data_IF_126423726826
#
_entry.id   IF_126423726826
#
_cell.length_a   1.000
_cell.length_b   1.000
_cell.length_c   1.000
_cell.angle_alpha   90.00
_cell.angle_beta   90.00
_cell.angle_gamma   90.00
#
_symmetry.space_group_name_H-M   'P 1'
#
loop_
_entity.id
_entity.type
_entity.pdbx_description
1 polymer ?
#
# COMPACT_ATOMS: atom_id res chain seq x y z
N UNK A 1 1.59 -54.52 38.14
CA UNK A 1 2.40 -54.07 37.92
C UNK A 1 2.24 -52.53 36.88
N UNK A 2 2.37 -51.56 37.11
CA UNK A 2 2.09 -50.31 36.72
C UNK A 2 2.96 -50.05 35.06
N UNK A 3 2.21 -49.61 34.40
CA UNK A 3 3.23 -49.31 32.96
C UNK A 3 3.11 -47.12 33.17
N UNK A 4 5.10 -47.37 33.67
CA UNK A 4 5.39 -46.00 33.08
C UNK A 4 5.43 -45.53 31.81
N UNK A 5 4.76 -44.02 31.63
CA UNK A 5 3.99 -43.59 30.88
C UNK A 5 5.93 -42.59 31.13
N UNK A 6 6.42 -42.89 30.12
CA UNK A 6 7.86 -41.56 29.66
C UNK A 6 7.15 -40.24 28.70
N UNK A 7 7.40 -38.95 30.12
CA UNK A 7 6.95 -37.76 29.10
C UNK A 7 8.07 -37.38 28.30
N UNK A 8 8.00 -37.43 27.12
CA UNK A 8 8.76 -36.02 26.60
C UNK A 8 8.55 -34.75 26.72
N UNK A 9 10.09 -34.05 27.11
CA UNK A 9 9.55 -32.57 27.20
C UNK A 9 9.81 -31.97 25.60
N UNK A 10 9.04 -31.12 25.53
CA UNK A 10 9.56 -30.97 24.25
C UNK A 10 9.71 -29.63 24.90
N UNK A 11 11.19 -28.67 24.87
CA UNK A 11 11.62 -27.80 25.01
C UNK A 11 11.49 -26.44 24.23
N UNK A 12 10.40 -25.82 24.24
CA UNK A 12 10.14 -24.64 23.51
C UNK A 12 10.96 -23.78 23.38
N UNK A 13 11.94 -23.39 22.75
CA UNK A 13 12.37 -22.15 22.91
C UNK A 13 12.12 -21.40 22.24
N UNK A 14 11.32 -20.18 23.10
CA UNK A 14 10.40 -18.75 22.73
C UNK A 14 11.56 -17.96 22.61
N UNK A 15 12.50 -18.00 21.73
CA UNK A 15 13.48 -16.48 21.87
C UNK A 15 12.22 -15.21 21.14
N UNK A 16 12.18 -14.36 22.12
CA UNK A 16 11.47 -13.16 22.11
C UNK A 16 12.30 -12.11 21.32
N UNK A 17 12.92 -12.17 20.16
CA UNK A 17 13.27 -11.21 19.57
C UNK A 17 12.02 -10.71 18.08
N UNK A 18 11.03 -9.75 18.35
CA UNK A 18 10.31 -8.68 17.56
C UNK A 18 11.35 -8.46 16.66
N UNK A 19 11.36 -8.93 15.35
CA UNK A 19 11.85 -8.61 14.25
C UNK A 19 11.27 -7.79 13.25
N UNK A 20 11.58 -6.28 13.56
CA UNK A 20 11.31 -5.20 12.53
C UNK A 20 11.67 -5.28 11.18
N UNK A 21 10.75 -5.63 9.90
CA UNK A 21 10.92 -5.68 8.83
C UNK A 21 11.35 -4.00 7.87
N UNK A 22 11.80 -3.61 8.34
CA UNK A 22 12.20 -2.18 7.53
C UNK A 22 13.11 -2.36 6.16
N UNK A 23 12.59 -2.03 4.74
CA UNK A 23 13.13 -2.43 3.71
C UNK A 23 13.94 -0.62 3.52
N UNK A 24 15.41 -0.89 3.86
CA UNK A 24 16.57 0.16 3.51
C UNK A 24 16.69 0.13 2.00
N UNK A 25 15.83 0.59 1.32
CA UNK A 25 16.55 0.76 -0.32
C UNK A 25 17.97 1.36 0.03
N UNK A 26 18.81 0.31 -0.66
CA UNK A 26 20.41 0.53 -0.92
C UNK A 26 20.60 2.10 -2.06
N UNK A 27 21.06 2.96 -1.26
CA UNK A 27 22.27 4.03 -1.94
C UNK A 27 23.28 2.96 -2.93
N UNK A 28 22.83 2.97 -4.38
CA UNK A 28 24.03 2.69 -5.36
C UNK A 28 25.48 3.75 -5.27
N UNK A 29 26.36 3.35 -4.74
CA UNK A 29 27.56 4.34 -4.69
C UNK A 29 28.10 4.43 -6.14
N UNK A 30 28.64 5.89 -6.46
CA UNK A 30 28.92 6.35 -7.97
C UNK A 30 30.39 5.31 -8.75
N UNK A 31 29.83 5.00 -9.83
CA UNK A 31 30.54 4.37 -10.72
C UNK A 31 31.90 4.67 -10.75
N UNK A 32 33.34 4.04 -11.17
CA UNK A 32 34.30 4.61 -11.05
C UNK A 32 34.70 5.18 -12.57
N UNK A 33 35.21 6.32 -12.35
CA UNK A 33 35.90 7.21 -13.30
C UNK A 33 36.83 6.72 -14.49
N UNK A 34 36.35 6.17 -15.39
CA UNK A 34 37.06 5.15 -16.50
C UNK A 34 37.32 6.37 -17.59
N UNK A 35 39.31 6.45 -17.22
CA UNK A 35 39.99 7.48 -18.07
C UNK A 35 39.77 6.97 -19.56
N UNK A 36 39.71 7.86 -20.46
CA UNK A 36 39.44 7.85 -21.78
C UNK A 36 41.03 8.55 -22.35
N UNK A 37 40.89 7.78 -22.95
CA UNK A 37 41.94 8.36 -23.92
C UNK A 37 41.59 8.51 -25.42
N UNK A 38 41.99 10.21 -25.70
CA UNK A 38 41.38 11.02 -26.45
C UNK A 38 42.17 10.00 -28.26
N UNK A 39 41.76 9.97 -29.59
CA UNK A 39 42.05 10.14 -30.35
C UNK A 39 41.88 11.26 -31.29
N UNK A 40 42.77 12.23 -31.50
CA UNK A 40 42.38 13.65 -32.85
C UNK A 40 42.60 12.67 -34.02
N UNK A 41 41.10 12.95 -34.72
CA UNK A 41 41.22 12.73 -36.23
C UNK A 41 40.08 13.45 -36.91
N UNK A 42 39.87 14.47 -37.53
CA UNK A 42 39.40 15.65 -37.99
C UNK A 42 38.27 15.21 -38.94
N UNK A 43 37.15 15.21 -39.21
CA UNK A 43 36.11 15.30 -40.26
C UNK A 43 35.09 16.21 -40.34
N UNK A 44 35.09 16.64 -41.05
CA UNK A 44 33.83 18.21 -41.58
C UNK A 44 32.57 17.29 -42.09
N UNK A 45 31.68 16.74 -41.21
CA UNK A 45 30.40 16.01 -41.55
C UNK A 45 29.58 17.60 -41.31
N UNK A 46 29.02 17.94 -42.18
CA UNK A 46 28.03 18.62 -42.58
C UNK A 46 26.60 17.64 -41.61
N UNK A 47 26.46 17.70 -40.73
CA UNK A 47 25.37 17.31 -39.95
C UNK A 47 24.14 17.53 -40.09
N UNK A 48 23.12 17.33 -41.17
CA UNK A 48 21.71 17.33 -41.42
C UNK A 48 21.22 17.31 -39.68
N UNK A 49 20.65 18.61 -39.37
CA UNK A 49 20.26 18.48 -37.68
C UNK A 49 19.25 17.60 -37.67
N UNK A 50 19.00 16.84 -37.43
CA UNK A 50 17.87 16.20 -37.12
C UNK A 50 17.08 17.06 -35.98
N UNK A 51 15.64 17.36 -36.78
CA UNK A 51 15.01 18.33 -36.19
C UNK A 51 14.86 17.90 -35.04
N UNK A 52 14.90 18.97 -33.95
CA UNK A 52 14.93 18.66 -32.52
C UNK A 52 12.73 18.53 -33.00
N UNK A 53 12.72 16.86 -32.63
CA UNK A 53 11.48 16.58 -32.08
C UNK A 53 11.10 17.34 -30.63
N UNK A 54 10.01 18.45 -30.22
CA UNK A 54 9.98 18.72 -29.18
C UNK A 54 9.86 17.22 -27.85
N UNK A 55 10.52 17.11 -27.07
CA UNK A 55 10.04 15.86 -25.78
C UNK A 55 8.63 16.12 -25.63
N UNK A 56 7.98 15.28 -25.39
CA UNK A 56 6.69 15.14 -25.12
C UNK A 56 6.05 15.79 -23.62
N UNK A 57 5.00 16.46 -23.86
CA UNK A 57 5.09 17.36 -22.71
C UNK A 57 4.98 16.43 -21.29
N UNK A 58 5.38 16.36 -20.35
CA UNK A 58 5.02 15.61 -18.82
C UNK A 58 3.69 15.43 -18.56
N UNK A 59 3.20 14.18 -18.03
CA UNK A 59 1.89 14.40 -17.94
C UNK A 59 1.42 14.57 -16.90
N UNK A 60 2.45 14.63 -15.66
CA UNK A 60 2.33 15.24 -14.61
C UNK A 60 2.26 16.75 -14.03
N UNK A 61 2.75 17.21 -15.30
CA UNK A 61 3.11 19.26 -14.78
C UNK A 61 1.41 19.54 -15.23
N UNK A 62 1.58 20.85 -14.77
CA UNK A 62 -0.29 21.53 -14.32
C UNK A 62 0.08 22.90 -14.27
N UNK A 63 -0.73 23.92 -15.03
CA UNK A 63 -0.55 24.99 -15.26
C UNK A 63 -0.36 25.43 -13.78
N UNK A 64 -0.02 27.15 -13.71
CA UNK A 64 -0.60 28.01 -12.20
C UNK A 64 -2.09 27.94 -12.63
N UNK A 65 -3.02 28.00 -13.38
CA UNK A 65 -4.55 28.33 -13.35
C UNK A 65 -5.02 26.66 -13.18
N UNK A 66 -4.05 25.86 -13.20
CA UNK A 66 -5.03 24.51 -13.18
C UNK A 66 -6.37 24.28 -12.07
N UNK A 67 -7.08 23.46 -12.59
CA UNK A 67 -7.90 22.98 -11.70
C UNK A 67 -8.11 21.56 -11.66
N UNK A 68 -8.99 21.05 -10.32
CA UNK A 68 -9.29 19.98 -10.40
C UNK A 68 -9.41 19.43 -11.29
N UNK A 69 -10.33 18.88 -12.46
CA UNK A 69 -10.35 18.34 -13.28
C UNK A 69 -8.89 18.33 -14.50
N UNK A 70 -8.18 19.27 -14.51
CA UNK A 70 -6.68 19.23 -15.00
C UNK A 70 -6.22 17.98 -14.22
N UNK A 71 -6.19 18.33 -13.07
CA UNK A 71 -5.53 17.17 -12.06
C UNK A 71 -6.31 15.79 -12.41
N UNK A 72 -7.01 15.49 -12.49
CA UNK A 72 -8.16 13.82 -12.94
C UNK A 72 -7.47 13.80 -13.88
N UNK A 73 -7.46 14.89 -14.97
CA UNK A 73 -6.94 14.53 -16.48
C UNK A 73 -5.23 13.96 -16.50
N UNK A 74 -4.58 14.51 -15.67
CA UNK A 74 -3.04 14.13 -15.59
C UNK A 74 -2.94 13.13 -15.38
N UNK A 75 -3.69 12.80 -14.09
CA UNK A 75 -3.95 11.22 -13.44
C UNK A 75 -4.48 9.90 -14.29
N UNK A 76 -5.52 10.49 -14.81
CA UNK A 76 -5.58 9.60 -16.16
C UNK A 76 -4.68 8.78 -17.27
N UNK A 77 -3.95 10.13 -17.58
CA UNK A 77 -2.65 10.12 -18.73
C UNK A 77 -1.49 9.38 -18.34
N UNK A 78 -1.30 9.69 -16.43
CA UNK A 78 -0.54 9.30 -15.81
C UNK A 78 -0.68 7.60 -16.14
N UNK A 79 -1.61 7.29 -15.52
CA UNK A 79 -2.34 5.95 -15.34
C UNK A 79 -2.51 5.16 -16.99
N UNK A 80 -2.87 5.59 -18.10
CA UNK A 80 -2.92 5.22 -18.94
C UNK A 80 -1.80 4.77 -19.82
N UNK A 81 -0.76 5.69 -19.32
CA UNK A 81 0.84 5.35 -20.34
C UNK A 81 1.90 4.95 -19.28
N UNK A 82 1.35 3.66 -18.07
CA UNK A 82 1.84 3.22 -17.22
C UNK A 82 3.29 3.99 -16.66
N UNK A 83 2.70 5.44 -16.41
CA UNK A 83 3.74 6.30 -15.37
C UNK A 83 3.50 6.18 -13.94
N UNK A 84 2.41 5.23 -13.39
CA UNK A 84 1.62 5.47 -12.23
C UNK A 84 2.24 5.28 -10.86
N UNK A 85 3.87 5.28 -10.81
CA UNK A 85 4.86 4.78 -9.97
C UNK A 85 5.59 6.45 -9.53
N UNK A 86 5.94 6.73 -8.09
CA UNK A 86 6.51 8.06 -8.34
C UNK A 86 7.45 7.96 -6.37
N UNK A 87 8.58 8.14 -6.31
CA UNK A 87 9.20 7.85 -5.13
C UNK A 87 9.50 9.63 -4.75
N UNK A 88 8.64 10.47 -5.05
CA UNK A 88 8.98 11.97 -4.74
C UNK A 88 8.07 12.20 -2.94
N UNK A 89 7.75 10.86 -2.66
CA UNK A 89 6.92 11.46 -0.86
C UNK A 89 5.93 12.09 -0.83
N UNK A 90 5.29 13.01 -1.56
CA UNK A 90 4.56 13.80 -1.83
C UNK A 90 3.71 14.13 -2.85
N UNK A 91 2.13 14.39 -2.94
CA UNK A 91 0.72 14.76 -3.25
C UNK A 91 0.76 15.70 -4.29
N UNK A 92 1.12 16.62 -3.97
CA UNK A 92 0.85 17.93 -5.12
C UNK A 92 2.13 18.83 -4.40
N UNK A 93 3.02 19.32 -5.72
CA UNK A 93 4.19 20.17 -5.35
C UNK A 93 3.84 21.24 -6.26
N UNK A 94 4.37 22.71 -5.52
CA UNK A 94 4.39 23.48 -6.54
C UNK A 94 3.39 24.71 -5.69
N UNK A 95 3.92 25.92 -5.50
CA UNK A 95 2.90 27.11 -5.85
C UNK A 95 2.51 28.20 -6.59
N UNK A 96 2.37 27.35 -7.57
CA UNK A 96 2.21 28.26 -8.54
C UNK A 96 2.12 27.24 -9.91
N UNK A 97 2.84 27.47 -11.21
CA UNK A 97 2.70 26.39 -11.85
C UNK A 97 3.40 24.42 -10.58
N UNK A 98 1.97 24.05 -11.01
CA UNK A 98 1.98 22.19 -9.71
C UNK A 98 2.48 21.49 -10.80
N UNK A 99 2.90 20.08 -9.73
CA UNK A 99 2.77 19.00 -10.37
C UNK A 99 2.00 18.08 -10.00
N UNK A 100 1.67 16.92 -10.13
CA UNK A 100 1.07 15.50 -9.38
C UNK A 100 2.16 14.60 -9.14
N UNK A 101 2.70 14.62 -7.96
CA UNK A 101 4.01 13.59 -8.01
C UNK A 101 3.55 12.53 -6.96
N UNK A 102 2.26 12.28 -6.66
CA UNK A 102 1.79 11.09 -5.64
C UNK A 102 2.25 9.85 -6.71
N UNK A 103 2.16 8.75 -6.30
CA UNK A 103 1.56 7.85 -7.38
C UNK A 103 0.41 7.76 -7.72
N UNK A 104 -0.23 7.26 -8.84
CA UNK A 104 -0.91 7.04 -9.06
C UNK A 104 -1.49 6.12 -8.90
N UNK A 105 -2.67 5.67 -7.97
CA UNK A 105 -3.08 4.38 -8.21
C UNK A 105 -4.87 4.21 -8.22
N UNK A 106 -5.46 4.21 -9.38
CA UNK A 106 -6.68 4.65 -9.86
C UNK A 106 -7.40 3.00 -9.33
N UNK A 107 -8.04 3.09 -8.45
CA UNK A 107 -8.95 1.99 -8.11
C UNK A 107 -10.09 1.06 -9.53
N UNK A 108 -10.77 1.99 -9.95
CA UNK A 108 -11.68 1.98 -11.24
C UNK A 108 -10.86 2.45 -12.56
N UNK A 109 -11.27 1.38 -13.63
CA UNK A 109 -10.38 1.95 -15.06
C UNK A 109 -11.96 2.02 -15.99
N UNK A 110 -11.92 2.61 -16.26
CA UNK A 110 -11.81 4.03 -16.64
C UNK A 110 -11.62 4.63 -15.95
N UNK A 111 -11.14 5.80 -14.89
CA UNK A 111 -11.11 6.76 -14.34
C UNK A 111 -11.78 7.84 -14.60
N UNK A 112 -12.63 7.94 -14.01
CA UNK A 112 -14.23 8.92 -14.37
C UNK A 112 -13.53 10.50 -14.46
N UNK A 113 -14.17 11.11 -14.83
CA UNK A 113 -14.19 12.62 -15.32
C UNK A 113 -14.69 13.75 -14.05
N UNK A 114 -13.92 14.75 -13.22
CA UNK A 114 -14.41 15.35 -12.40
C UNK A 114 -15.97 15.64 -12.48
N UNK A 115 -16.53 15.85 -11.76
CA UNK A 115 -18.09 16.45 -12.00
C UNK A 115 -18.05 18.11 -11.99
N UNK A 116 -18.97 18.61 -12.82
CA UNK A 116 -18.55 20.12 -12.71
C UNK A 116 -19.56 20.52 -11.78
N UNK A 117 -20.65 19.90 -11.12
CA UNK A 117 -21.41 20.41 -10.29
C UNK A 117 -21.73 18.93 -8.93
N UNK A 118 -21.74 18.93 -7.94
CA UNK A 118 -21.53 18.10 -6.92
C UNK A 118 -22.74 18.34 -5.66
N UNK A 119 -23.29 19.60 -5.62
CA UNK A 119 -23.78 20.17 -4.57
C UNK A 119 -24.96 19.34 -4.33
N UNK A 120 -25.84 19.32 -5.26
CA UNK A 120 -26.94 18.96 -5.41
C UNK A 120 -27.07 17.12 -4.74
N UNK A 121 -25.67 16.46 -5.47
CA UNK A 121 -25.61 15.28 -5.23
C UNK A 121 -25.68 14.97 -3.32
N UNK A 122 -24.56 15.99 -3.27
CA UNK A 122 -23.79 15.78 -1.30
C UNK A 122 -25.00 16.64 -0.42
N UNK A 123 -25.68 16.82 -0.74
CA UNK A 123 -26.86 17.28 -0.18
C UNK A 123 -27.79 16.40 0.33
N UNK A 124 -28.10 15.35 -0.75
CA UNK A 124 -28.97 14.10 -0.58
C UNK A 124 -28.05 12.69 0.15
N UNK A 125 -26.72 12.90 -0.63
CA UNK A 125 -25.76 12.02 0.27
C UNK A 125 -25.60 11.92 1.82
N UNK A 126 -25.82 11.06 2.43
CA UNK A 126 -25.49 11.26 4.15
C UNK A 126 -24.42 10.24 4.12
N UNK A 127 -23.97 9.80 3.25
CA UNK A 127 -22.45 9.02 3.92
C UNK A 127 -21.16 9.38 2.36
N UNK A 128 -20.25 8.23 2.82
CA UNK A 128 -19.60 7.80 1.47
C UNK A 128 -18.84 6.77 1.77
N UNK A 129 -18.48 5.98 -0.01
CA UNK A 129 -18.10 4.88 -0.41
C UNK A 129 -17.17 5.29 -0.87
N UNK A 130 -15.71 4.67 -0.23
CA UNK A 130 -14.52 5.04 -1.07
C UNK A 130 -14.04 3.77 -1.91
N UNK A 131 -13.46 3.98 -2.75
CA UNK A 131 -12.62 2.83 -3.34
C UNK A 131 -11.40 3.33 -4.38
N UNK A 132 -10.37 2.47 -3.45
CA UNK A 132 -9.28 2.21 -3.59
C UNK A 132 -8.61 1.75 -3.98
N UNK A 133 -6.71 1.09 -4.44
CA UNK A 133 -6.64 -0.24 -4.97
C UNK A 133 -6.32 -1.41 -3.72
N UNK A 134 -6.48 -0.80 -2.74
CA UNK A 134 -6.98 -1.82 -1.96
C UNK A 134 -8.31 -2.30 -1.59
N UNK A 135 -9.18 -2.11 -2.25
CA UNK A 135 -10.68 -2.57 -2.10
C UNK A 135 -11.54 -1.18 -1.63
N UNK A 136 -12.95 -1.87 -0.83
CA UNK A 136 -13.96 -0.70 -0.89
C UNK A 136 -13.51 -0.18 0.95
N UNK A 137 -14.22 0.81 1.20
CA UNK A 137 -14.35 1.15 2.91
C UNK A 137 -16.12 1.99 2.65
N UNK A 138 -16.19 1.97 3.57
CA UNK A 138 -16.59 0.65 4.54
C UNK A 138 -16.56 -0.35 3.56
N UNK A 139 -16.47 -1.77 3.86
CA UNK A 139 -17.24 -3.11 3.23
C UNK A 139 -19.01 -3.34 2.89
N UNK A 140 -19.46 -2.79 3.76
CA UNK A 140 -21.19 -2.91 3.97
C UNK A 140 -21.26 -1.90 3.10
N UNK A 141 -22.13 -1.92 1.98
CA UNK A 141 -22.80 -1.08 1.51
C UNK A 141 -23.70 0.03 2.35
N UNK A 142 -23.69 1.31 2.93
CA UNK A 142 -24.15 2.27 3.29
C UNK A 142 -25.29 2.61 1.79
N UNK A 143 -27.13 2.70 2.28
CA UNK A 143 -27.42 3.60 0.88
C UNK A 143 -27.36 5.09 1.24
N UNK A 144 -27.77 5.26 0.14
CA UNK A 144 -27.38 6.71 -0.02
C UNK A 144 -26.13 7.30 -0.23
N UNK A 145 -25.27 6.81 -0.22
CA UNK A 145 -23.62 6.64 -0.08
C UNK A 145 -23.02 7.30 -1.58
N UNK A 146 -22.21 8.61 -1.52
CA UNK A 146 -21.32 9.13 -2.41
C UNK A 146 -20.40 7.83 -2.84
N UNK A 147 -19.89 7.65 -3.65
CA UNK A 147 -19.04 6.69 -4.53
C UNK A 147 -17.93 7.48 -4.63
N UNK A 148 -16.44 7.48 -4.10
CA UNK A 148 -15.45 7.90 -4.63
C UNK A 148 -14.21 7.26 -5.05
N UNK A 149 -13.60 7.91 -5.54
CA UNK A 149 -12.63 6.79 -6.40
C UNK A 149 -11.10 7.71 -5.96
N UNK A 150 -10.25 7.10 -5.00
CA UNK A 150 -9.23 7.13 -5.31
C UNK A 150 -8.46 7.03 -6.44
N UNK A 151 -7.85 8.31 -6.56
CA UNK A 151 -6.61 8.73 -7.83
C UNK A 151 -5.08 8.42 -7.36
N UNK A 152 -4.93 8.78 -6.11
CA UNK A 152 -3.21 8.78 -5.67
C UNK A 152 -2.96 7.26 -4.25
N UNK A 153 -1.93 6.79 -4.49
CA UNK A 153 -1.41 6.20 -3.81
C UNK A 153 -1.64 6.38 -2.22
N UNK A 154 -2.16 5.83 -1.32
CA UNK A 154 -2.17 6.00 0.13
C UNK A 154 -1.74 4.15 0.52
N UNK A 155 -1.37 4.27 1.98
CA UNK A 155 -1.39 2.91 2.55
C UNK A 155 -2.69 2.64 2.51
N UNK A 156 -2.57 1.46 2.49
CA UNK A 156 -4.50 1.04 3.15
C UNK A 156 -4.97 0.85 3.97
N UNK A 157 -6.20 1.54 4.46
CA UNK A 157 -6.17 1.88 5.54
C UNK A 157 -6.42 0.79 6.74
N UNK A 158 -6.16 1.30 7.92
CA UNK A 158 -5.74 0.35 9.24
C UNK A 158 -6.63 -0.03 9.66
N UNK A 159 -7.82 0.82 9.92
CA UNK A 159 -9.42 0.89 10.00
C UNK A 159 -10.41 0.58 9.26
N UNK A 160 -11.70 0.21 9.32
CA UNK A 160 -12.94 0.19 8.73
C UNK A 160 -12.71 1.54 8.26
N UNK A 161 -12.75 2.72 9.47
CA UNK A 161 -13.74 4.06 9.78
C UNK A 161 -12.44 4.37 8.25
N UNK A 162 -13.11 5.01 7.30
CA UNK A 162 -12.95 6.75 6.34
C UNK A 162 -13.46 7.69 6.25
N UNK A 163 -12.95 8.66 5.72
CA UNK A 163 -13.92 9.66 5.07
C UNK A 163 -14.04 10.39 4.17
N UNK A 164 -14.69 10.85 3.45
CA UNK A 164 -14.46 11.91 2.27
C UNK A 164 -14.79 13.67 2.65
N UNK A 165 -13.88 14.07 2.02
CA UNK A 165 -13.93 15.85 1.82
C UNK A 165 -13.91 15.99 0.72
N UNK A 166 -15.18 16.68 0.30
CA UNK A 166 -15.52 17.46 -0.74
C UNK A 166 -15.40 19.07 -0.76
N UNK A 167 -14.34 19.59 -2.01
CA UNK A 167 -14.83 20.91 -2.01
C UNK A 167 -15.39 21.48 -3.16
N UNK A 168 -16.32 22.34 -3.64
CA UNK A 168 -17.21 22.43 -4.41
C UNK A 168 -17.25 23.89 -4.45
N UNK A 169 -17.91 25.27 -5.38
CA UNK A 169 -18.10 26.39 -5.43
C UNK A 169 -19.36 26.88 -4.20
N UNK A 170 -20.14 26.05 -3.76
CA UNK A 170 -20.68 26.23 -2.08
C UNK A 170 -20.04 26.28 -0.99
N UNK A 171 -19.07 25.62 -0.87
CA UNK A 171 -18.52 25.46 0.31
C UNK A 171 -17.65 23.75 0.37
N UNK A 172 -16.95 23.64 1.75
CA UNK A 172 -16.97 22.19 1.77
C UNK A 172 -17.64 21.65 3.12
N UNK A 173 -17.66 19.70 1.80
CA UNK A 173 -18.76 19.03 2.81
C UNK A 173 -17.32 18.43 2.94
N UNK A 174 -18.08 17.39 4.17
CA UNK A 174 -17.42 16.31 4.93
C UNK A 174 -18.50 15.13 5.28
N UNK A 175 -17.93 13.85 5.10
CA UNK A 175 -19.09 12.65 5.13
C UNK A 175 -18.37 11.34 5.74
N UNK A 176 -18.77 10.71 6.34
CA UNK A 176 -17.86 9.95 6.92
C UNK A 176 -18.24 8.54 5.80
N UNK A 177 -17.15 7.44 5.82
CA UNK A 177 -17.35 6.56 5.42
C UNK A 177 -17.73 5.30 6.09
N UNK A 178 -19.17 5.21 5.76
CA UNK A 178 -20.13 4.91 7.10
C UNK A 178 -21.07 5.62 7.77
N UNK A 179 -21.08 5.45 9.16
CA UNK A 179 -22.14 6.13 10.40
C UNK A 179 -21.38 6.92 11.14
N UNK A 180 -22.15 8.10 10.38
CA UNK A 180 -21.71 9.53 11.77
C UNK A 180 -22.28 10.54 10.58
N UNK A 181 -22.60 11.57 11.21
CA UNK A 181 -22.99 12.63 10.46
C UNK A 181 -22.35 13.08 9.22
N UNK A 182 -23.10 13.53 8.60
CA UNK A 182 -22.77 14.59 7.45
C UNK A 182 -22.71 15.79 7.93
N UNK A 183 -21.76 17.14 6.95
CA UNK A 183 -21.46 17.99 7.68
C UNK A 183 -21.35 18.96 6.11
N UNK A 184 -21.83 20.38 5.91
CA UNK A 184 -21.65 20.82 5.00
C UNK A 184 -23.39 21.58 4.09
N UNK A 185 -23.40 22.32 2.96
CA UNK A 185 -22.03 23.23 3.28
C UNK A 185 -21.80 24.19 4.27
N UNK A 186 -20.17 23.95 4.38
CA UNK A 186 -19.71 24.90 5.20
C UNK A 186 -18.73 25.64 4.50
N UNK A 187 -18.40 26.85 5.14
CA UNK A 187 -17.06 28.08 4.78
C UNK A 187 -15.95 27.22 4.98
N UNK A 188 -15.10 27.93 4.04
CA UNK A 188 -13.28 27.36 4.10
C UNK A 188 -13.30 27.35 5.22
N UNK A 189 -12.70 28.24 6.11
CA UNK A 189 -12.72 28.61 7.46
C UNK A 189 -13.21 27.25 8.19
N UNK A 190 -14.64 26.81 8.42
CA UNK A 190 -15.35 26.38 9.48
C UNK A 190 -15.04 24.68 8.99
N UNK A 191 -14.56 24.54 7.14
CA UNK A 191 -14.92 22.95 6.58
C UNK A 191 -13.43 22.80 7.15
N UNK A 192 -12.47 23.74 7.25
CA UNK A 192 -10.95 23.43 7.04
C UNK A 192 -10.94 22.66 8.30
N UNK A 193 -11.79 23.29 9.49
CA UNK A 193 -12.13 22.79 11.23
C UNK A 193 -12.52 21.34 11.13
N UNK A 194 -13.66 21.09 10.38
CA UNK A 194 -14.32 20.01 10.01
C UNK A 194 -13.24 18.96 9.41
N UNK A 195 -12.57 19.06 8.64
CA UNK A 195 -11.80 18.22 7.99
C UNK A 195 -10.86 17.45 8.81
N UNK A 196 -9.86 18.66 9.47
CA UNK A 196 -8.93 18.63 10.34
C UNK A 196 -9.81 17.43 11.68
N UNK A 197 -10.71 17.44 11.97
CA UNK A 197 -10.76 16.67 13.24
C UNK A 197 -11.54 15.40 12.54
N UNK A 198 -11.97 15.07 11.45
CA UNK A 198 -12.34 14.18 10.76
C UNK A 198 -10.78 13.14 10.41
N UNK A 199 -9.93 13.98 9.54
CA UNK A 199 -9.01 13.34 9.26
C UNK A 199 -7.95 12.84 10.71
N UNK A 200 -8.13 13.29 11.74
CA UNK A 200 -7.44 12.69 12.63
C UNK A 200 -8.38 11.68 13.43
N UNK A 201 -9.52 11.34 13.33
CA UNK A 201 -10.32 10.40 13.91
C UNK A 201 -10.82 9.41 12.19
N UNK A 202 -9.69 9.71 11.38
CA UNK A 202 -9.84 8.37 10.51
C UNK A 202 -9.45 7.74 10.25
N UNK A 203 -9.28 6.39 9.59
CA UNK A 203 -8.14 5.35 9.28
C UNK A 203 -7.61 5.90 7.70
N UNK A 204 -8.47 6.97 6.66
CA UNK A 204 -8.08 7.30 5.66
C UNK A 204 -8.87 8.02 4.84
N UNK A 205 -8.41 9.25 4.57
CA UNK A 205 -9.68 10.45 3.98
C UNK A 205 -9.57 10.72 2.70
N UNK A 206 -10.45 10.48 1.41
CA UNK A 206 -10.50 10.96 0.35
C UNK A 206 -10.68 12.30 0.10
N UNK A 207 -9.78 13.08 -0.69
CA UNK A 207 -10.46 14.17 -0.89
C UNK A 207 -10.30 14.66 -2.35
N UNK A 208 -11.66 14.90 -2.95
CA UNK A 208 -12.44 15.28 -3.98
C UNK A 208 -12.97 16.72 -4.12
N UNK A 209 -13.29 16.60 -5.41
CA UNK A 209 -13.50 18.60 -5.76
C UNK A 209 -14.36 18.77 -7.31
N UNK A 210 -15.00 19.80 -7.27
CA UNK A 210 -15.35 19.94 -8.88
C UNK A 210 -14.63 20.11 -9.51
N UNK A 211 -14.98 19.85 -11.06
CA UNK A 211 -13.76 20.12 -12.19
C UNK A 211 -13.29 21.71 -11.72
N UNK A 212 -14.25 22.53 -11.28
CA UNK A 212 -13.72 23.90 -11.33
C UNK A 212 -13.41 24.39 -10.35
N UNK A 213 -12.88 23.76 -9.84
CA UNK A 213 -12.50 23.95 -8.32
C UNK A 213 -10.56 24.40 -8.55
N UNK A 214 -10.08 25.57 -8.12
CA UNK A 214 -8.77 26.03 -8.71
C UNK A 214 -7.47 24.80 -7.52
N UNK A 215 -6.57 24.44 -8.13
CA UNK A 215 -5.70 23.21 -7.64
C UNK A 215 -4.83 24.86 -5.77
N UNK A 216 -4.89 25.60 -6.34
CA UNK A 216 -4.50 26.71 -4.94
C UNK A 216 -5.65 26.60 -3.89
N UNK A 217 -6.72 26.68 -4.25
CA UNK A 217 -7.52 26.40 -3.61
C UNK A 217 -7.33 24.76 -2.27
N UNK A 218 -7.72 24.07 -3.55
CA UNK A 218 -7.40 22.67 -3.23
C UNK A 218 -5.92 22.48 -2.10
N UNK A 219 -5.20 23.05 -2.52
CA UNK A 219 -3.72 22.70 -1.89
C UNK A 219 -3.67 23.40 -0.60
N UNK A 220 -4.40 24.72 -0.30
CA UNK A 220 -4.34 25.81 0.51
C UNK A 220 -5.11 25.06 1.89
N UNK A 221 -6.29 23.99 1.30
CA UNK A 221 -7.14 23.15 2.34
C UNK A 221 -6.23 22.06 2.52
N UNK A 222 -5.45 20.92 1.85
CA UNK A 222 -4.47 20.14 2.08
C UNK A 222 -3.18 20.74 3.27
N UNK A 223 -3.07 21.75 2.72
CA UNK A 223 -1.98 21.97 3.99
C UNK A 223 -2.00 22.81 5.20
N UNK A 224 -3.61 23.26 5.58
CA UNK A 224 -4.24 23.22 6.63
C UNK A 224 -4.56 21.91 7.44
N UNK A 225 -4.66 20.78 6.66
CA UNK A 225 -4.28 19.37 7.27
C UNK A 225 -3.43 19.17 8.30
N UNK A 226 -3.20 18.32 9.56
CA UNK A 226 -2.85 18.34 10.40
C UNK A 226 -1.41 16.98 9.84
N UNK A 227 -0.24 16.97 10.40
CA UNK A 227 0.70 16.55 9.89
C UNK A 227 0.83 14.50 10.34
N UNK A 228 -0.33 14.66 11.13
CA UNK A 228 -0.74 13.01 11.09
C UNK A 228 -1.62 12.28 9.99
N UNK A 229 -2.14 13.51 9.21
CA UNK A 229 -2.52 13.32 8.00
C UNK A 229 -2.02 12.62 6.51
N UNK A 230 -0.55 12.75 6.99
CA UNK A 230 0.42 12.29 6.10
C UNK A 230 0.77 10.94 6.00
N UNK A 231 0.02 10.23 4.67
CA UNK A 231 -0.03 8.92 4.56
C UNK A 231 -1.58 8.59 4.78
N UNK A 232 -2.43 9.40 5.17
CA UNK A 232 -3.84 9.18 5.32
C UNK A 232 -4.59 9.41 4.35
N UNK A 233 -4.45 10.92 3.82
CA UNK A 233 -5.08 11.45 2.74
C UNK A 233 -4.72 10.74 1.31
N UNK A 234 -5.59 10.92 0.42
CA UNK A 234 -5.25 10.44 -0.81
C UNK A 234 -6.26 11.29 -2.25
N UNK A 235 -5.67 11.79 -2.77
CA UNK A 235 -7.14 12.41 -4.01
C UNK A 235 -8.07 11.63 -4.14
N UNK A 236 -8.93 11.81 -4.72
CA UNK A 236 -10.27 11.12 -5.04
C UNK A 236 -10.66 12.01 -6.14
N UNK A 237 -11.87 11.08 -6.99
CA UNK A 237 -12.90 11.54 -7.95
C UNK A 237 -14.38 11.29 -7.75
N UNK A 238 -15.67 11.54 -7.73
CA UNK A 238 -16.73 10.88 -7.46
C UNK A 238 -17.14 10.08 -8.95
N UNK A 239 -17.60 9.12 -8.57
CA UNK A 239 -18.68 8.26 -9.64
C UNK A 239 -19.85 8.98 -10.13
N UNK A 240 -20.54 9.13 -10.98
CA UNK A 240 -21.67 9.54 -11.65
C UNK A 240 -22.50 8.48 -10.97
N UNK A 241 -23.83 9.42 -10.40
CA UNK A 241 -24.69 8.30 -9.69
C UNK A 241 -25.42 7.35 -10.02
N UNK A 242 -25.57 7.07 -11.78
CA UNK A 242 -25.69 6.11 -12.98
C UNK A 242 -24.85 4.81 -12.87
N UNK A 243 -23.88 5.01 -12.43
CA UNK A 243 -23.00 4.11 -12.05
C UNK A 243 -23.19 2.77 -11.06
N UNK A 244 -23.63 1.69 -11.63
CA UNK A 244 -23.74 0.17 -10.91
C UNK A 244 -22.04 0.00 -10.90
N UNK A 245 -21.73 -0.33 -9.54
CA UNK A 245 -20.52 -1.24 -8.74
C UNK A 245 -21.34 -2.39 -8.28
N UNK A 246 -20.31 -3.56 -9.26
CA UNK A 246 -20.55 -5.00 -8.95
C UNK A 246 -20.36 -4.72 -7.09
N UNK A 247 -20.73 -5.81 -6.58
CA UNK A 247 -20.79 -6.06 -4.53
C UNK A 247 -19.30 -6.86 -4.73
N UNK A 248 -18.45 -6.36 -3.41
CA UNK A 248 -17.24 -6.87 -3.49
C UNK A 248 -17.52 -8.36 -3.38
N UNK A 249 -16.98 -9.03 -3.72
CA UNK A 249 -16.77 -10.52 -4.01
C UNK A 249 -16.50 -11.24 -2.42
N UNK A 250 -17.07 -11.71 -1.40
CA UNK A 250 -16.41 -12.22 -0.63
C UNK A 250 -15.24 -13.04 -0.76
N UNK A 251 -13.74 -12.72 0.08
CA UNK A 251 -12.56 -13.36 -0.20
C UNK A 251 -13.32 -14.29 0.70
N UNK A 252 -13.19 -15.89 0.53
CA UNK A 252 -13.56 -17.24 1.18
C UNK A 252 -12.28 -17.61 1.21
N UNK A 253 -11.86 -17.55 2.81
CA UNK A 253 -10.90 -18.43 3.56
C UNK A 253 -11.57 -19.63 3.28
N UNK A 254 -10.17 -20.69 2.87
CA UNK A 254 -10.64 -21.94 3.19
C UNK A 254 -9.71 -22.67 3.96
N UNK A 255 -8.89 -21.90 4.71
CA UNK A 255 -7.74 -21.89 6.04
C UNK A 255 -6.50 -22.83 5.49
N UNK A 256 -6.21 -22.82 4.10
CA UNK A 256 -5.02 -23.38 3.27
C UNK A 256 -3.79 -22.73 4.08
N UNK A 257 -2.99 -23.55 4.26
CA UNK A 257 -1.82 -23.47 4.78
C UNK A 257 -2.03 -22.47 6.05
N UNK A 258 -2.72 -22.82 6.79
CA UNK A 258 -2.40 -22.71 8.07
C UNK A 258 -2.62 -23.94 8.84
N UNK A 259 -1.80 -23.55 10.27
CA UNK A 259 -1.48 -24.47 11.26
C UNK A 259 -1.85 -24.18 12.40
N UNK A 260 -2.71 -23.58 12.89
CA UNK A 260 -3.13 -22.92 14.31
C UNK A 260 -2.77 -23.72 15.38
N UNK A 261 -2.36 -24.75 15.33
CA UNK A 261 -1.98 -25.92 16.90
C UNK A 261 -0.61 -26.28 16.44
N UNK A 262 -0.41 -25.80 15.34
CA UNK A 262 1.64 -25.79 14.52
C UNK A 262 1.47 -26.84 13.59
N UNK A 263 2.66 -27.27 13.51
CA UNK A 263 3.34 -27.77 12.20
C UNK A 263 2.54 -29.10 12.40
N UNK A 264 2.38 -29.99 11.85
CA UNK A 264 2.01 -31.55 12.11
C UNK A 264 2.95 -32.60 12.37
N UNK A 265 2.78 -33.42 13.50
CA UNK A 265 3.94 -33.97 13.92
C UNK A 265 4.32 -34.86 12.97
N UNK A 266 5.90 -35.08 13.30
CA UNK A 266 7.10 -35.50 12.79
C UNK A 266 6.50 -37.34 12.80
N UNK A 267 6.54 -37.39 11.50
CA UNK A 267 6.39 -39.48 11.07
C UNK A 267 7.57 -39.66 11.41
N UNK A 268 7.69 -41.31 11.41
CA UNK A 268 8.65 -41.67 11.55
C UNK A 268 9.97 -41.76 11.19
N UNK A 269 9.90 -41.82 9.73
CA UNK A 269 10.55 -41.55 8.50
C UNK A 269 11.03 -40.28 8.20
N UNK A 270 10.92 -38.76 9.40
CA UNK A 270 11.55 -37.66 9.40
C UNK A 270 12.96 -37.86 9.61
N UNK A 271 13.39 -38.61 10.11
CA UNK A 271 14.93 -38.51 10.82
C UNK A 271 15.04 -38.33 12.18
N UNK A 272 15.93 -38.07 12.60
CA UNK A 272 16.41 -37.70 13.66
C UNK A 272 16.25 -36.19 13.98
N UNK A 273 15.96 -35.30 15.17
CA UNK A 273 16.27 -34.14 15.44
C UNK A 273 17.79 -33.62 15.21
N UNK A 274 17.45 -32.42 14.19
CA UNK A 274 18.97 -31.44 14.31
C UNK A 274 19.30 -30.76 14.94
N UNK A 275 20.11 -29.99 15.25
CA UNK A 275 20.51 -28.46 15.86
C UNK A 275 20.59 -27.52 14.96
N UNK A 276 20.25 -26.25 15.18
CA UNK A 276 20.29 -25.05 14.13
C UNK A 276 20.42 -24.21 15.56
N UNK A 277 21.13 -22.91 15.03
CA UNK A 277 21.29 -21.87 16.26
C UNK A 277 20.61 -20.53 15.34
N UNK A 278 19.83 -19.92 16.50
CA UNK A 278 19.06 -18.81 16.39
C UNK A 278 19.37 -18.04 15.07
N UNK A 279 21.09 -17.45 15.14
CA UNK A 279 21.80 -17.04 14.50
C UNK A 279 22.01 -17.11 13.10
N UNK A 280 22.22 -18.50 13.06
CA UNK A 280 22.12 -19.09 11.55
C UNK A 280 20.86 -19.20 10.69
N UNK A 281 20.00 -19.27 11.74
CA UNK A 281 18.35 -18.94 11.22
C UNK A 281 17.76 -18.06 10.77
N UNK A 282 18.36 -16.52 11.64
CA UNK A 282 18.33 -15.02 11.54
C UNK A 282 19.11 -15.28 10.01
N UNK A 283 20.04 -15.22 10.13
CA UNK A 283 21.10 -14.95 9.04
C UNK A 283 20.57 -15.61 7.40
N UNK A 284 19.84 -16.90 7.36
CA UNK A 284 19.59 -17.25 6.21
C UNK A 284 18.12 -16.74 5.95
N UNK A 285 17.29 -15.44 6.80
CA UNK A 285 15.91 -15.07 6.25
C UNK A 285 16.10 -14.04 4.86
N UNK A 286 17.36 -13.37 4.35
CA UNK A 286 17.35 -12.49 3.82
C UNK A 286 16.77 -12.81 2.37
N UNK A 287 16.73 -13.71 1.42
CA UNK A 287 15.33 -14.09 0.50
C UNK A 287 14.00 -13.95 1.14
N UNK A 288 13.87 -14.61 2.64
CA UNK A 288 12.32 -14.61 2.96
C UNK A 288 11.94 -13.26 3.12
N UNK A 289 12.69 -12.06 3.59
CA UNK A 289 12.79 -11.00 3.95
C UNK A 289 11.92 -10.35 2.46
N UNK A 290 13.09 -10.32 1.34
CA UNK A 290 12.52 -9.46 -0.04
C UNK A 290 11.42 -10.29 -0.69
N UNK A 291 11.26 -11.70 -0.73
CA UNK A 291 10.09 -11.88 -1.01
C UNK A 291 8.57 -11.73 -0.24
N UNK A 292 8.87 -11.35 1.25
CA UNK A 292 8.06 -10.71 1.98
C UNK A 292 7.40 -9.36 1.85
N UNK A 293 8.52 -8.19 1.46
CA UNK A 293 7.94 -7.54 0.91
C UNK A 293 7.30 -7.17 -0.66
N UNK A 294 7.66 -7.90 -1.57
CA UNK A 294 6.90 -8.28 -2.53
C UNK A 294 5.83 -8.53 -2.54
N UNK A 295 5.42 -9.81 -1.35
CA UNK A 295 4.25 -10.43 -1.19
C UNK A 295 3.06 -8.92 -0.72
N UNK A 296 3.60 -8.26 -0.34
CA UNK A 296 2.75 -6.91 0.83
C UNK A 296 2.64 -6.05 -0.34
N UNK A 297 3.13 -6.03 -1.83
CA UNK A 297 2.41 -5.34 -2.73
C UNK A 297 1.48 -5.57 -3.50
N UNK A 298 1.31 -6.71 -3.28
CA UNK A 298 0.13 -7.46 -4.24
C UNK A 298 -0.79 -7.66 -2.60
N UNK A 299 -1.09 -7.57 -1.19
CA UNK A 299 -1.89 -7.58 -0.54
C UNK A 299 -2.86 -6.87 -0.75
N UNK A 300 -4.03 -7.11 -0.40
CA UNK A 300 -5.57 -6.22 -0.30
C UNK A 300 -6.47 -6.19 0.97
N UNK A 301 -7.11 -5.57 1.50
CA UNK A 301 -8.16 -5.65 2.31
C UNK A 301 -7.30 -4.95 3.83
N UNK A 302 -7.29 -5.75 4.76
CA UNK A 302 -6.60 -5.43 6.04
C UNK A 302 -5.11 -6.01 6.37
N UNK A 303 -4.58 -6.70 5.69
CA UNK A 303 -3.84 -7.37 5.72
C UNK A 303 -2.52 -6.56 5.07
N UNK A 304 -3.45 -5.59 4.03
CA UNK A 304 -2.27 -4.83 3.39
C UNK A 304 -1.59 -3.53 4.07
N UNK A 305 -2.34 -2.83 5.42
CA UNK A 305 -2.42 -2.09 5.89
C UNK A 305 -1.03 -2.31 7.24
N UNK A 306 -0.57 -3.88 6.97
CA UNK A 306 0.56 -4.38 7.59
C UNK A 306 0.11 -5.21 8.88
N UNK A 307 0.11 -6.40 8.79
CA UNK A 307 0.04 -7.31 9.97
C UNK A 307 1.36 -8.37 10.36
N UNK A 308 0.49 -9.06 11.27
CA UNK A 308 1.30 -9.60 12.25
C UNK A 308 1.50 -11.44 11.88
N UNK A 309 2.36 -12.05 11.78
CA UNK A 309 2.20 -13.52 10.80
C UNK A 309 3.12 -14.43 11.93
N UNK A 310 2.84 -15.38 11.96
CA UNK A 310 3.30 -16.21 12.79
C UNK A 310 3.20 -17.25 11.49
N UNK A 311 4.95 -17.80 11.46
CA UNK A 311 5.38 -18.99 10.30
C UNK A 311 6.01 -19.56 10.88
N UNK A 312 5.39 -20.61 11.07
CA UNK A 312 6.11 -22.30 11.47
C UNK A 312 6.19 -23.05 10.22
N UNK A 313 7.59 -23.34 10.45
CA UNK A 313 8.80 -23.94 9.09
C UNK A 313 9.72 -25.21 9.97
N UNK A 314 9.51 -26.51 9.28
CA UNK A 314 10.12 -27.93 9.19
C UNK A 314 11.31 -27.60 8.66
N UNK A 315 12.62 -27.68 8.80
CA UNK A 315 13.67 -27.17 8.16
C UNK A 315 14.35 -28.66 8.26
N UNK A 316 14.64 -29.18 6.90
CA UNK A 316 15.13 -30.97 7.15
C UNK A 316 16.60 -30.80 7.12
N UNK A 317 17.17 -32.02 6.57
CA UNK A 317 18.78 -32.20 7.11
C UNK A 317 19.36 -31.74 5.52
N UNK A 318 18.87 -31.22 4.49
CA UNK A 318 19.13 -30.27 3.31
C UNK A 318 19.71 -28.64 3.70
N UNK A 319 18.63 -28.50 4.59
CA UNK A 319 19.06 -27.10 5.11
C UNK A 319 17.45 -26.27 4.18
N UNK A 320 16.32 -27.38 3.68
CA UNK A 320 15.16 -27.35 2.75
C UNK A 320 13.82 -27.20 4.08
N UNK A 321 12.72 -26.14 3.74
CA UNK A 321 11.69 -26.72 4.32
C UNK A 321 11.36 -27.72 3.42
N UNK A 322 10.71 -28.82 4.73
CA UNK A 322 9.99 -29.94 4.29
C UNK A 322 8.55 -29.43 4.76
N UNK A 323 8.54 -28.63 5.56
CA UNK A 323 6.83 -28.01 6.12
C UNK A 323 6.90 -26.79 6.36
N UNK A 324 5.97 -25.60 6.12
CA UNK A 324 5.74 -25.09 6.18
C UNK A 324 4.21 -24.45 6.60
N UNK A 325 3.78 -23.18 7.42
CA UNK A 325 2.36 -22.92 7.48
C UNK A 325 2.36 -21.50 8.22
N UNK A 326 1.32 -21.19 8.30
CA UNK A 326 1.13 -19.59 9.17
C UNK A 326 0.28 -20.47 10.47
N UNK A 327 1.02 -19.78 11.97
CA UNK A 327 -0.10 -20.07 12.95
C UNK A 327 -0.47 -19.31 13.25
N UNK A 328 -0.70 -17.78 12.88
CA UNK A 328 -1.37 -16.88 13.11
C UNK A 328 -1.06 -15.76 11.93
N UNK A 329 -2.73 -15.66 11.82
CA UNK A 329 -2.90 -14.52 10.34
C UNK A 329 -3.90 -13.55 10.52
N UNK A 330 -2.96 -12.41 11.08
CA UNK A 330 -3.69 -11.27 11.71
C UNK A 330 -4.30 -10.49 9.78
N UNK A 331 -3.57 -10.82 9.07
CA UNK A 331 -4.42 -10.39 7.89
C UNK A 331 -5.65 -10.62 7.40
N UNK A 332 -5.84 -12.34 7.68
CA UNK A 332 -6.90 -12.92 7.19
C UNK A 332 -6.58 -12.41 5.38
N UNK A 333 -5.54 -12.59 4.57
CA UNK A 333 -5.85 -12.30 3.47
C UNK A 333 -5.10 -14.28 2.69
N UNK A 334 -6.01 -14.37 2.41
CA UNK A 334 -5.07 -16.00 1.88
C UNK A 334 -4.56 -16.07 0.57
N UNK A 335 -4.20 -14.17 0.22
CA UNK A 335 -3.31 -14.66 -1.31
C UNK A 335 -1.96 -14.29 -0.99
N UNK A 336 -1.71 -12.89 0.59
CA UNK A 336 -1.03 -13.01 0.73
C UNK A 336 -0.68 -14.16 2.07
N UNK A 337 -1.07 -14.92 2.49
CA UNK A 337 -0.60 -16.00 3.30
C UNK A 337 -0.23 -17.15 2.05
N UNK A 338 -0.32 -17.60 0.93
CA UNK A 338 -0.10 -18.14 0.09
C UNK A 338 1.67 -17.61 -0.59
N UNK A 339 1.74 -16.04 -0.77
CA UNK A 339 2.85 -16.32 -1.33
C UNK A 339 4.13 -16.05 -0.25
N UNK A 340 3.51 -16.08 1.01
CA UNK A 340 4.83 -15.41 2.37
C UNK A 340 4.96 -16.99 2.02
N UNK A 341 4.34 -18.34 1.97
CA UNK A 341 4.19 -19.75 2.34
C UNK A 341 5.61 -19.80 1.08
N UNK A 342 5.17 -19.21 -0.51
CA UNK A 342 5.93 -19.65 -1.17
C UNK A 342 7.28 -19.19 -1.07
N UNK A 343 7.10 -17.66 -0.95
CA UNK A 343 8.82 -17.15 -0.18
C UNK A 343 9.56 -17.55 0.74
N UNK A 344 8.79 -18.34 1.79
CA UNK A 344 9.41 -19.30 2.87
C UNK A 344 10.20 -20.26 2.17
N UNK A 345 9.27 -21.61 1.33
CA UNK A 345 9.68 -22.61 0.92
C UNK A 345 10.97 -21.92 -0.50
N UNK A 346 11.58 -21.11 -1.06
CA UNK A 346 12.14 -20.93 -1.57
C UNK A 346 13.31 -20.41 -0.65
N UNK A 347 13.70 -20.02 0.64
CA UNK A 347 14.67 -19.86 1.70
C UNK A 347 15.46 -21.28 1.90
N UNK A 348 16.59 -21.24 1.87
CA UNK A 348 17.65 -22.05 1.88
C UNK A 348 18.50 -21.79 3.33
N UNK A 349 18.23 -22.70 4.29
CA UNK A 349 18.82 -22.97 5.60
C UNK A 349 20.36 -23.59 5.35
N UNK A 350 20.84 -23.51 6.22
CA UNK A 350 22.24 -23.95 6.79
C UNK A 350 22.04 -25.73 7.33
N UNK A 351 21.94 -26.99 6.80
CA UNK A 351 21.79 -27.99 7.14
C UNK A 351 22.07 -28.13 8.47
N UNK A 352 20.85 -28.73 9.25
CA UNK A 352 21.60 -29.17 10.90
C UNK A 352 22.71 -29.75 11.37
N UNK A 353 23.16 -29.99 12.19
CA UNK A 353 23.95 -30.72 12.51
C UNK A 353 23.68 -31.32 14.38
N UNK A 354 23.65 -32.49 14.32
CA UNK A 354 24.41 -33.56 13.45
C UNK A 354 22.73 -33.55 12.15
N UNK A 355 22.38 -34.03 11.37
CA UNK A 355 21.37 -34.20 10.36
C UNK A 355 20.52 -34.64 10.56
N UNK A 356 19.22 -33.63 10.18
CA UNK A 356 18.01 -34.05 11.08
C UNK A 356 17.31 -33.04 10.77
N UNK A 357 16.10 -32.91 11.63
CA UNK A 357 14.99 -31.83 11.30
C UNK A 357 14.80 -31.00 12.50
N UNK A 358 14.61 -29.73 12.12
CA UNK A 358 14.42 -28.32 12.77
C UNK A 358 13.12 -27.71 12.67
N UNK A 359 12.61 -27.89 13.72
CA UNK A 359 11.32 -27.09 14.01
C UNK A 359 11.66 -25.36 14.26
N UNK A 360 10.91 -24.67 13.50
CA UNK A 360 10.83 -23.03 14.06
C UNK A 360 9.99 -22.51 13.82
N UNK A 361 9.76 -21.14 14.85
CA UNK A 361 8.23 -20.43 14.63
C UNK A 361 8.64 -19.17 14.63
N UNK A 362 8.65 -18.23 13.89
CA UNK A 362 9.36 -17.39 13.46
C UNK A 362 7.55 -15.98 12.94
N UNK A 363 7.96 -15.24 14.33
CA UNK A 363 7.24 -13.72 14.07
C UNK A 363 7.45 -12.71 13.15
N UNK A 364 6.67 -12.50 12.15
CA UNK A 364 6.70 -11.76 11.57
C UNK A 364 5.84 -10.49 11.25
N UNK A 365 6.37 -9.16 11.17
CA UNK A 365 5.58 -8.12 11.20
C UNK A 365 6.10 -7.09 9.90
N UNK A 366 4.94 -7.85 9.14
CA UNK A 366 4.98 -6.69 7.74
C UNK A 366 4.60 -5.97 7.77
N UNK A 367 5.54 -4.47 7.35
CA UNK A 367 4.94 -3.08 7.50
C UNK A 367 4.27 -2.92 5.72
N UNK A 368 3.86 -2.04 5.39
CA UNK A 368 3.39 -1.19 4.11
C UNK A 368 4.56 -0.53 3.91
N UNK A 369 5.04 -0.25 2.34
CA UNK A 369 6.08 1.05 2.10
C UNK A 369 6.21 2.19 2.87
N UNK A 370 7.48 2.38 3.05
CA UNK A 370 6.99 4.29 3.44
C UNK A 370 6.88 5.10 2.56
N UNK A 371 7.20 4.45 1.01
CA UNK A 371 6.59 5.66 -0.11
C UNK A 371 5.53 5.96 -0.12
N UNK A 372 4.40 4.85 0.30
CA UNK A 372 2.86 5.10 0.40
C UNK A 372 2.92 6.44 1.60
N UNK A 373 3.74 6.84 2.67
CA UNK A 373 3.68 7.70 3.26
C UNK A 373 3.60 9.38 3.16
N UNK A 374 3.02 9.45 1.87
CA UNK A 374 3.80 11.02 1.41
C UNK A 374 2.84 12.39 2.18
N UNK A 375 3.58 13.18 1.66
CA UNK A 375 3.20 14.66 2.66
C UNK A 375 2.27 15.64 1.51
N UNK A 376 1.35 15.92 2.08
CA UNK A 376 0.07 16.22 0.95
C UNK A 376 0.63 17.51 0.12
N UNK A 377 1.29 18.38 0.67
CA UNK A 377 1.78 19.93 -0.30
C UNK A 377 3.51 19.71 0.11
N UNK A 378 4.24 20.01 -0.82
CA UNK A 378 5.32 20.42 -0.98
C UNK A 378 5.33 21.78 -1.52
N UNK A 379 6.87 22.13 -1.27
CA UNK A 379 7.43 24.17 -2.00
C UNK A 379 7.18 24.02 -3.24
#
# INVERSE_FOLDING_TARGET
>A
MPRTAAALSMLSVLSGLAMELVGCGGTEGPPPTREVATPTTGGTETGTSAGDTPAPPDPRALGISARFGDLVRAARAVDDTNQAESAEGCVLRGDGPYRLTADVAVAIRPLPEAPEDLDARLRDATSARLFTRWGQVPRVPAPEAIAVVGITGTPPPARTEGAAIFVTDEGIYVRPAGFGAAHGPLSFTDGAGAARATVSGSGMTLVAAEAGVSLAALRDLLALLPPEAHGKVALGVTLPANVTLPDATPIADDGRGLCPDGLPAVTDDAGDPGELTGAAIVGALGPLRQGAAQCMATARGPGAAGTRVGLAMRIGADGRLTEACITNDSASDPALRDCLLEAARATVFPAPSPAGYVDAVLPLTLVPDASLTQALVCP
#
